data_IF_968183882799
#
_entry.id   IF_968183882799
#
_cell.length_a   1.000
_cell.length_b   1.000
_cell.length_c   1.000
_cell.angle_alpha   90.00
_cell.angle_beta   90.00
_cell.angle_gamma   90.00
#
_symmetry.space_group_name_H-M   'P 1'
#
loop_
_entity.id
_entity.type
_entity.pdbx_description
1 polymer ?
#
# COMPACT_ATOMS: atom_id res chain seq x y z
N UNK A 1 -24.09 20.76 37.26
CA UNK A 1 -24.49 19.71 36.28
C UNK A 1 -23.57 19.84 34.80
N UNK A 2 -22.60 20.91 34.59
CA UNK A 2 -22.27 20.85 33.58
C UNK A 2 -20.62 20.28 33.29
N UNK A 3 -20.15 20.15 34.69
CA UNK A 3 -18.56 19.09 34.56
C UNK A 3 -18.83 17.68 34.67
N UNK A 4 -19.87 16.86 34.64
CA UNK A 4 -20.58 15.78 34.35
C UNK A 4 -20.57 15.15 33.06
N UNK A 5 -20.68 16.11 32.79
CA UNK A 5 -21.37 15.74 30.78
C UNK A 5 -20.22 15.75 29.92
N UNK A 6 -18.73 16.32 30.63
CA UNK A 6 -17.59 16.10 29.57
C UNK A 6 -16.58 15.16 29.63
N UNK A 7 -17.45 13.66 30.35
CA UNK A 7 -16.48 12.43 30.71
C UNK A 7 -16.60 11.63 29.70
N UNK A 8 -17.94 11.41 29.04
CA UNK A 8 -18.34 10.44 27.93
C UNK A 8 -17.95 10.35 26.38
N UNK A 9 -17.39 11.18 26.33
CA UNK A 9 -16.43 11.66 24.57
C UNK A 9 -15.12 11.04 24.70
N UNK A 10 -14.45 10.66 25.55
CA UNK A 10 -13.15 10.67 25.06
C UNK A 10 -12.82 8.31 25.27
N UNK A 11 -13.56 8.04 24.73
CA UNK A 11 -13.16 6.61 24.54
C UNK A 11 -13.00 6.68 23.65
N UNK A 12 -11.23 6.07 23.88
CA UNK A 12 -10.15 5.21 23.41
C UNK A 12 -9.66 5.68 21.69
N UNK A 13 -9.06 6.21 22.16
CA UNK A 13 -7.61 6.14 20.93
C UNK A 13 -7.05 6.10 22.70
N UNK A 14 -6.25 5.03 23.23
CA UNK A 14 -5.29 5.03 23.66
C UNK A 14 -3.76 5.55 23.15
N UNK A 15 -3.20 6.05 23.91
CA UNK A 15 -1.74 6.50 23.28
C UNK A 15 -1.39 5.24 22.74
N UNK A 16 -0.95 5.56 21.81
CA UNK A 16 0.49 4.39 21.35
C UNK A 16 1.45 4.67 22.38
N UNK A 17 1.52 4.10 23.06
CA UNK A 17 2.44 3.99 24.22
C UNK A 17 3.83 3.80 23.76
N UNK A 18 4.28 4.18 24.38
CA UNK A 18 6.37 4.02 24.23
C UNK A 18 6.88 3.28 24.10
N UNK A 19 5.98 1.62 24.27
CA UNK A 19 6.29 0.75 24.17
C UNK A 19 6.05 -0.12 22.52
N UNK A 20 4.98 0.40 21.65
CA UNK A 20 4.74 0.18 20.53
C UNK A 20 6.10 0.83 19.30
N UNK A 21 6.90 1.87 19.89
CA UNK A 21 8.12 2.14 19.13
C UNK A 21 9.12 1.13 19.36
N UNK A 22 9.14 0.65 21.13
CA UNK A 22 10.20 -0.12 21.34
C UNK A 22 10.09 -1.77 21.18
N UNK A 23 8.75 -2.12 20.88
CA UNK A 23 8.69 -3.37 20.55
C UNK A 23 8.71 -3.83 19.10
N UNK A 24 8.65 -2.97 18.12
CA UNK A 24 7.55 -3.63 16.76
C UNK A 24 8.17 -4.75 16.74
N UNK A 25 9.39 -5.88 16.75
CA UNK A 25 9.49 -7.06 16.19
C UNK A 25 8.47 -8.04 17.00
N UNK A 26 9.12 -8.35 18.26
CA UNK A 26 8.09 -9.26 18.96
C UNK A 26 6.25 -9.05 18.86
N UNK A 27 5.80 -7.64 18.26
CA UNK A 27 4.54 -7.42 18.40
C UNK A 27 4.43 -8.16 16.33
N UNK A 28 5.26 -7.77 15.30
CA UNK A 28 5.14 -7.95 14.74
C UNK A 28 5.10 -10.20 14.25
N UNK A 29 5.98 -10.11 15.14
CA UNK A 29 5.94 -11.99 15.35
C UNK A 29 4.56 -12.72 15.66
N UNK A 30 4.25 -11.93 17.20
CA UNK A 30 2.73 -12.24 17.48
C UNK A 30 1.36 -12.09 16.35
N UNK A 31 1.66 -10.89 16.06
CA UNK A 31 0.64 -10.88 14.47
C UNK A 31 0.77 -11.80 13.92
N UNK A 32 2.06 -12.04 13.03
CA UNK A 32 2.21 -12.99 12.08
C UNK A 32 1.79 -14.40 12.33
N UNK A 33 2.07 -14.83 13.60
CA UNK A 33 1.78 -16.32 14.21
C UNK A 33 0.47 -16.39 14.23
N UNK A 34 -0.63 -15.48 14.96
CA UNK A 34 -2.08 -15.68 14.85
C UNK A 34 -2.29 -15.49 13.47
N UNK A 35 -1.83 -14.88 12.70
CA UNK A 35 -2.60 -15.03 11.10
C UNK A 35 -2.38 -16.36 10.79
N UNK A 36 -1.05 -16.52 10.35
CA UNK A 36 -0.53 -18.43 10.14
C UNK A 36 -1.54 -19.26 10.67
N UNK A 37 -1.67 -19.24 12.15
CA UNK A 37 -2.47 -20.31 12.94
C UNK A 37 -4.43 -20.71 12.19
N UNK A 38 -5.07 -19.55 11.34
CA UNK A 38 -5.79 -18.94 10.66
C UNK A 38 -6.23 -20.14 9.45
N UNK A 39 -4.85 -20.32 8.89
CA UNK A 39 -4.96 -21.25 7.45
C UNK A 39 -3.96 -22.04 7.33
N UNK A 40 -3.85 -23.13 6.70
CA UNK A 40 -2.67 -23.91 5.91
C UNK A 40 -1.90 -23.19 4.71
N UNK A 41 -2.06 -21.88 4.29
CA UNK A 41 -1.36 -21.40 3.41
C UNK A 41 -0.28 -20.46 3.50
N UNK A 42 0.62 -20.82 3.36
CA UNK A 42 2.08 -19.97 3.29
C UNK A 42 2.60 -18.65 2.25
N UNK A 43 1.91 -17.58 1.99
CA UNK A 43 2.18 -17.20 1.29
C UNK A 43 3.33 -16.23 0.79
N UNK A 44 4.03 -16.16 0.19
CA UNK A 44 5.23 -15.38 0.28
C UNK A 44 4.89 -13.73 -0.65
N UNK A 45 3.93 -13.63 -1.44
CA UNK A 45 3.27 -12.31 -1.51
C UNK A 45 2.73 -11.67 -1.10
N UNK A 46 2.41 -10.49 -0.87
CA UNK A 46 2.04 -9.95 -0.20
C UNK A 46 1.57 -8.85 -1.38
N UNK A 47 0.01 -8.26 -0.83
CA UNK A 47 -0.36 -7.44 -1.56
C UNK A 47 -1.37 -6.66 -0.53
N UNK A 48 -1.80 -5.05 -1.25
CA UNK A 48 -2.53 -3.87 -0.07
C UNK A 48 -3.03 -3.32 -1.39
N UNK A 49 -4.10 -3.21 -1.21
CA UNK A 49 -5.07 -2.83 -2.44
C UNK A 49 -5.57 -1.54 -1.47
N UNK A 50 -5.55 -0.41 -2.75
CA UNK A 50 -6.54 0.82 -2.34
C UNK A 50 -7.80 1.09 -2.72
N UNK A 51 -7.67 2.20 -2.26
CA UNK A 51 -9.52 2.84 -2.60
C UNK A 51 -10.00 2.50 -3.60
N UNK A 52 -10.88 1.92 -3.84
CA UNK A 52 -11.76 1.29 -5.55
C UNK A 52 -11.25 0.13 -5.97
N UNK A 53 -9.73 -0.39 -5.36
CA UNK A 53 -9.39 -1.79 -5.94
C UNK A 53 -9.62 -2.82 -4.86
N UNK A 54 -10.42 -3.02 -4.06
CA UNK A 54 -10.23 -3.98 -2.95
C UNK A 54 -10.91 -5.19 -3.37
N UNK A 55 -11.80 -5.09 -4.80
CA UNK A 55 -12.45 -6.47 -5.34
C UNK A 55 -11.90 -7.67 -5.24
N UNK A 56 -10.35 -7.23 -6.09
CA UNK A 56 -9.92 -8.37 -6.00
C UNK A 56 -8.88 -9.36 -4.56
N UNK A 57 -9.21 -8.55 -3.61
CA UNK A 57 -9.51 -9.89 -2.42
C UNK A 57 -10.62 -10.94 -2.18
N UNK A 58 -11.66 -10.42 -2.80
CA UNK A 58 -13.03 -11.65 -3.10
C UNK A 58 -13.27 -12.60 -3.85
N UNK A 59 -11.92 -12.62 -4.90
CA UNK A 59 -12.05 -12.96 -6.09
C UNK A 59 -10.85 -14.50 -5.98
N UNK A 60 -10.30 -14.76 -4.36
CA UNK A 60 -9.62 -15.42 -4.03
C UNK A 60 -10.45 -16.96 -3.65
N UNK A 61 -9.52 -17.28 -3.97
CA UNK A 61 -10.06 -19.09 -3.49
C UNK A 61 -9.36 -19.84 -2.46
N UNK A 62 -10.03 -20.18 -1.45
CA UNK A 62 -9.62 -21.15 -0.36
C UNK A 62 -9.28 -19.64 0.92
N UNK A 63 -10.07 -19.11 1.01
CA UNK A 63 -9.66 -17.80 1.45
C UNK A 63 -9.78 -17.81 2.66
N UNK A 64 -9.15 -17.47 3.79
CA UNK A 64 -9.17 -16.75 5.08
C UNK A 64 -9.66 -15.46 5.50
N UNK A 65 -10.60 -15.05 5.37
CA UNK A 65 -10.39 -13.25 5.90
C UNK A 65 -10.67 -12.88 7.43
N UNK A 66 -9.70 -12.47 8.04
CA UNK A 66 -9.04 -11.77 8.82
C UNK A 66 -9.63 -10.32 9.19
N UNK A 67 -10.51 -9.97 10.03
CA UNK A 67 -10.76 -8.49 10.24
C UNK A 67 -9.30 -7.90 11.13
N UNK A 68 -8.62 -6.76 10.48
CA UNK A 68 -7.66 -5.97 10.85
C UNK A 68 -7.74 -5.65 12.73
N UNK A 69 -9.04 -5.70 12.99
CA UNK A 69 -9.28 -5.07 14.69
C UNK A 69 -8.82 -7.07 15.48
N UNK A 70 -9.15 -8.05 14.52
CA UNK A 70 -8.57 -9.36 15.78
C UNK A 70 -7.02 -9.87 15.23
N UNK A 71 -6.41 -8.95 14.82
CA UNK A 71 -4.90 -9.50 14.49
C UNK A 71 -4.28 -8.29 15.54
N UNK A 72 -3.08 -9.15 16.65
CA UNK A 72 -2.56 -8.19 17.62
C UNK A 72 -1.73 -6.72 17.08
N UNK A 73 -1.73 -6.04 17.68
CA UNK A 73 -0.94 -4.45 17.41
C UNK A 73 -1.63 -3.98 15.89
N UNK A 74 -2.58 -4.78 15.33
CA UNK A 74 -2.24 -4.31 13.69
C UNK A 74 -3.79 -3.23 13.38
N UNK A 75 -3.47 -1.79 12.65
CA UNK A 75 -4.45 -0.70 12.84
C UNK A 75 -5.44 -1.07 11.71
N UNK A 76 -6.46 -0.10 12.90
CA UNK A 76 -7.56 -0.46 12.00
C UNK A 76 -7.72 0.71 10.77
N UNK A 77 -8.23 0.24 9.65
CA UNK A 77 -8.62 1.43 8.81
C UNK A 77 -9.81 1.97 8.94
N UNK A 78 -10.45 3.30 8.90
CA UNK A 78 -10.95 4.16 9.06
C UNK A 78 -11.31 5.14 8.26
N UNK A 79 -10.60 4.59 6.64
CA UNK A 79 -10.85 5.23 5.05
C UNK A 79 -12.46 4.97 4.57
N UNK A 80 -12.50 5.22 4.29
CA UNK A 80 -14.35 5.02 3.70
C UNK A 80 -13.64 4.30 2.30
N UNK A 81 -14.43 3.10 1.76
CA UNK A 81 -13.97 2.41 0.82
C UNK A 81 -13.18 1.28 0.96
N UNK A 82 -12.86 1.31 2.46
CA UNK A 82 -11.41 0.33 2.94
C UNK A 82 -12.08 -0.89 3.78
N UNK A 83 -12.36 -2.30 3.63
CA UNK A 83 -13.00 -3.34 4.30
C UNK A 83 -12.33 -3.39 5.25
N UNK A 84 -11.10 -3.44 5.70
CA UNK A 84 -10.36 -3.51 7.05
C UNK A 84 -10.05 -4.54 7.04
N UNK A 85 -9.60 -5.67 6.59
CA UNK A 85 -9.25 -7.20 6.63
C UNK A 85 -8.31 -7.36 5.89
N UNK A 86 -7.58 -8.63 6.20
CA UNK A 86 -6.28 -9.31 5.82
C UNK A 86 -7.13 -10.66 4.82
N UNK A 87 -7.00 -10.60 3.82
CA UNK A 87 -7.66 -12.13 3.04
C UNK A 87 -6.05 -13.14 2.90
N UNK A 88 -6.29 -14.07 2.99
CA UNK A 88 -5.24 -14.90 2.80
C UNK A 88 -5.68 -16.24 1.80
N UNK A 89 -5.48 -16.24 0.34
CA UNK A 89 -6.07 -16.86 -0.41
C UNK A 89 -5.32 -17.17 -1.17
N UNK A 90 -5.58 -17.99 -2.66
CA UNK A 90 -5.25 -17.93 -3.84
C UNK A 90 -5.81 -17.27 -4.82
N UNK A 91 -4.38 -16.68 -6.05
CA UNK A 91 -4.99 -16.66 -7.47
C UNK A 91 -4.18 -17.12 -7.90
N UNK A 92 -5.57 -17.88 -8.87
CA UNK A 92 -5.29 -19.22 -9.90
C UNK A 92 -4.46 -20.53 -8.36
N UNK A 93 -2.81 -20.57 -8.71
CA UNK A 93 -2.52 -21.49 -7.65
C UNK A 93 -1.73 -20.78 -6.83
N UNK A 94 -1.29 -18.98 -6.75
CA UNK A 94 -0.07 -18.65 -6.27
C UNK A 94 -1.09 -18.52 -4.74
N UNK A 95 -0.39 -19.06 -3.72
CA UNK A 95 -0.87 -18.17 -2.22
C UNK A 95 -0.28 -16.71 -2.05
N UNK A 96 -1.59 -15.85 -1.68
CA UNK A 96 -1.21 -14.50 -1.69
C UNK A 96 -2.04 -13.83 -0.27
N UNK A 97 -1.21 -12.94 0.70
CA UNK A 97 -1.47 -12.09 1.70
C UNK A 97 -2.06 -11.18 0.88
N UNK A 98 -3.28 -10.99 0.74
CA UNK A 98 -4.05 -9.40 0.74
C UNK A 98 -4.24 -8.35 2.07
N UNK A 99 -3.62 -7.47 1.76
CA UNK A 99 -4.78 -6.88 2.65
C UNK A 99 -5.57 -5.34 1.85
N UNK A 100 -7.66 -5.53 2.51
CA UNK A 100 -8.10 -5.29 1.28
C UNK A 100 -8.56 -3.86 2.27
N UNK A 101 -7.58 -2.77 2.00
CA UNK A 101 -7.30 -1.69 2.54
C UNK A 101 -5.90 -1.37 3.52
N UNK A 102 -6.12 -0.02 3.87
CA UNK A 102 -4.97 0.32 4.28
C UNK A 102 -5.30 1.39 5.32
N UNK A 103 -4.40 1.59 6.25
CA UNK A 103 -4.11 2.76 6.97
C UNK A 103 -3.20 4.14 6.78
N UNK A 104 -3.76 5.42 7.02
CA UNK A 104 -2.75 6.65 6.32
C UNK A 104 -2.50 7.62 7.60
N UNK A 105 -1.58 8.20 7.40
CA UNK A 105 -1.35 9.45 8.53
C UNK A 105 -1.97 9.93 8.84
N UNK A 106 -3.22 10.67 7.70
CA UNK A 106 -3.96 11.67 8.10
C UNK A 106 -5.21 11.15 8.78
N UNK A 107 -5.16 9.60 9.22
CA UNK A 107 -5.86 9.17 10.12
C UNK A 107 -5.82 8.96 11.68
N UNK A 108 -4.59 9.86 11.92
CA UNK A 108 -4.07 10.04 13.26
C UNK A 108 -2.81 9.35 13.69
N UNK A 109 -2.39 7.79 12.33
CA UNK A 109 -1.62 6.57 13.03
C UNK A 109 0.03 7.53 12.58
N UNK A 110 0.61 7.03 13.64
CA UNK A 110 2.17 7.31 13.79
C UNK A 110 2.92 6.59 12.24
N UNK A 111 3.82 7.27 11.72
CA UNK A 111 4.16 6.67 10.78
C UNK A 111 4.97 5.14 10.91
N UNK A 112 4.91 4.86 12.27
CA UNK A 112 5.51 3.38 12.48
C UNK A 112 4.24 1.98 12.35
N UNK A 113 2.98 3.06 12.89
CA UNK A 113 1.96 1.87 12.71
C UNK A 113 1.23 2.03 11.13
N UNK A 114 1.47 3.30 10.34
CA UNK A 114 1.35 3.03 9.10
C UNK A 114 2.28 1.85 8.46
N UNK A 115 3.19 1.60 8.85
CA UNK A 115 4.21 1.03 8.39
C UNK A 115 4.32 -0.73 8.53
N UNK A 116 3.58 -0.68 10.05
CA UNK A 116 3.30 -2.15 10.69
C UNK A 116 3.61 -3.15 10.04
N UNK A 117 2.13 -3.09 9.23
CA UNK A 117 1.82 -4.27 8.44
C UNK A 117 2.79 -4.77 7.17
N UNK A 118 3.91 -3.97 6.75
CA UNK A 118 4.82 -4.24 6.16
C UNK A 118 5.94 -5.24 7.26
N UNK A 119 6.02 -5.15 8.03
CA UNK A 119 7.08 -5.78 9.18
C UNK A 119 6.42 -7.04 9.79
N UNK A 120 5.02 -7.00 9.95
CA UNK A 120 3.81 -8.47 9.78
C UNK A 120 4.08 -8.70 8.44
N UNK A 121 4.11 -8.57 7.43
CA UNK A 121 3.98 -9.84 6.25
C UNK A 121 5.62 -9.90 6.08
N UNK A 122 6.79 -9.10 6.27
CA UNK A 122 8.48 -9.62 6.93
C UNK A 122 8.12 -10.91 8.05
N UNK A 123 7.85 -11.23 8.96
CA UNK A 123 7.43 -12.26 9.30
C UNK A 123 6.78 -13.47 9.32
N UNK A 124 5.47 -13.01 8.34
CA UNK A 124 4.86 -13.94 8.12
C UNK A 124 5.58 -14.77 6.52
N UNK A 125 6.87 -14.57 6.47
CA UNK A 125 7.74 -15.08 5.12
C UNK A 125 7.64 -14.32 3.82
N UNK A 126 6.91 -13.45 3.43
CA UNK A 126 6.82 -12.38 2.43
C UNK A 126 7.95 -12.21 2.03
N UNK A 127 8.53 -11.91 0.92
CA UNK A 127 9.70 -11.91 0.03
C UNK A 127 9.38 -10.63 -0.75
N UNK A 128 8.23 -10.37 -1.24
CA UNK A 128 7.80 -9.98 -2.58
C UNK A 128 6.70 -9.23 -1.85
N UNK A 129 5.99 -8.07 -2.27
CA UNK A 129 4.50 -6.77 -2.00
C UNK A 129 4.28 -6.47 -3.48
N UNK A 130 3.22 -6.07 -4.09
CA UNK A 130 2.77 -5.00 -4.63
C UNK A 130 1.77 -4.48 -3.77
N UNK A 131 1.95 -3.28 -4.05
CA UNK A 131 1.32 -1.79 -3.30
C UNK A 131 0.38 -1.45 -4.37
N UNK A 132 -0.70 -0.90 -4.25
CA UNK A 132 -1.91 -0.41 -5.42
C UNK A 132 -2.46 0.58 -4.24
N UNK A 133 -2.62 1.94 -5.28
CA UNK A 133 -2.96 3.19 -5.24
C UNK A 133 -3.95 3.77 -5.87
N UNK A 134 -4.72 4.83 -5.49
CA UNK A 134 -5.50 5.93 -6.23
C UNK A 134 -4.44 6.58 -5.90
N UNK A 135 -4.38 7.47 -7.36
CA UNK A 135 -3.62 8.59 -7.31
C UNK A 135 -3.45 9.74 -8.28
N UNK A 136 -3.78 11.46 -7.75
CA UNK A 136 -3.86 12.43 -8.75
C UNK A 136 -3.24 12.22 -9.84
N UNK A 137 -3.46 12.16 -11.21
CA UNK A 137 -2.53 12.37 -12.19
C UNK A 137 -1.93 13.68 -12.61
N UNK A 138 -0.77 13.96 -12.18
CA UNK A 138 0.36 15.55 -12.89
C UNK A 138 0.56 15.15 -13.73
N UNK A 139 1.06 14.21 -14.42
CA UNK A 139 1.39 14.45 -15.84
C UNK A 139 0.35 14.33 -16.88
N UNK A 140 0.82 15.36 -17.96
CA UNK A 140 -0.32 15.79 -18.53
C UNK A 140 -0.81 14.91 -19.72
N UNK A 141 0.20 13.73 -19.86
CA UNK A 141 -0.06 12.46 -20.71
C UNK A 141 -0.47 11.68 -20.09
N UNK A 142 -0.80 11.32 -19.23
CA UNK A 142 -1.65 10.53 -18.50
C UNK A 142 -3.62 10.96 -18.26
N UNK A 143 -4.44 9.76 -18.58
CA UNK A 143 -5.86 9.95 -18.46
C UNK A 143 -6.36 9.35 -17.20
N UNK A 144 -7.60 9.74 -17.12
CA UNK A 144 -8.28 9.05 -15.59
C UNK A 144 -8.62 7.48 -16.31
N UNK A 145 -8.77 6.87 -15.14
CA UNK A 145 -8.17 5.24 -15.55
C UNK A 145 -6.75 4.77 -16.16
N UNK A 146 -6.01 5.20 -16.67
CA UNK A 146 -4.71 5.00 -16.28
C UNK A 146 -4.08 4.36 -15.09
N UNK A 147 -3.16 3.29 -15.71
CA UNK A 147 -2.34 2.59 -14.50
C UNK A 147 -0.84 2.50 -15.07
N UNK A 148 -0.62 3.22 -13.58
CA UNK A 148 1.32 3.87 -13.65
C UNK A 148 2.12 2.87 -12.83
N UNK A 149 2.67 2.49 -13.30
CA UNK A 149 4.18 1.55 -12.60
C UNK A 149 4.62 2.70 -11.76
N UNK A 150 4.84 2.52 -10.33
CA UNK A 150 6.07 4.19 -9.83
C UNK A 150 7.09 3.14 -9.99
N UNK A 151 7.80 3.70 -10.94
CA UNK A 151 9.37 4.24 -10.66
C UNK A 151 10.49 4.06 -9.55
N UNK A 152 9.16 5.55 -8.82
CA UNK A 152 10.23 5.99 -7.46
C UNK A 152 9.53 6.89 -7.03
N UNK A 153 9.85 7.20 -5.84
CA UNK A 153 8.44 8.51 -5.12
C UNK A 153 9.13 9.86 -4.73
N UNK A 154 8.85 10.57 -4.37
CA UNK A 154 8.91 11.95 -3.45
C UNK A 154 8.31 11.79 -2.02
N UNK A 155 9.38 11.50 -0.99
CA UNK A 155 8.26 11.78 0.16
C UNK A 155 8.32 12.93 0.57
N UNK A 156 7.14 13.71 0.68
CA UNK A 156 7.07 14.91 1.35
C UNK A 156 5.84 14.84 2.70
N UNK A 157 5.67 13.88 3.05
CA UNK A 157 4.87 13.77 4.42
C UNK A 157 5.61 13.62 5.68
N UNK A 158 6.87 14.73 5.53
CA UNK A 158 7.44 15.27 6.66
C UNK A 158 8.65 14.44 7.83
N UNK A 159 7.83 13.05 7.49
CA UNK A 159 8.67 12.28 8.80
C UNK A 159 8.87 10.58 7.73
N UNK A 160 9.70 9.67 8.37
CA UNK A 160 9.92 8.62 7.34
C UNK A 160 9.53 7.74 8.69
N UNK A 161 9.00 6.21 8.38
CA UNK A 161 9.21 5.64 9.27
C UNK A 161 10.19 4.24 10.04
N UNK A 162 11.22 5.00 9.47
CA UNK A 162 12.77 4.63 10.33
C UNK A 162 13.39 5.30 11.44
N UNK A 163 12.40 6.36 11.15
CA UNK A 163 12.58 7.99 11.99
C UNK A 163 13.00 6.96 14.22
N UNK A 164 13.59 7.09 14.61
CA UNK A 164 14.16 6.69 15.97
C UNK A 164 14.84 5.73 16.39
N UNK A 165 15.32 4.66 17.07
CA UNK A 165 16.41 3.52 17.39
C UNK A 165 15.79 2.80 16.19
N UNK A 166 16.94 2.01 15.72
CA UNK A 166 17.06 0.89 14.47
C UNK A 166 16.79 -0.54 15.63
N UNK A 167 15.84 -1.06 14.84
CA UNK A 167 15.85 -2.40 15.01
C UNK A 167 16.52 -4.06 14.19
N UNK A 168 17.87 -4.15 14.20
CA UNK A 168 18.99 -4.46 13.52
C UNK A 168 18.37 -6.36 12.88
N UNK A 169 16.92 -6.25 13.38
CA UNK A 169 16.27 -7.88 13.24
C UNK A 169 15.60 -7.69 11.76
N UNK A 170 15.32 -6.36 11.35
CA UNK A 170 14.22 -6.09 10.43
C UNK A 170 15.50 -5.60 9.41
N UNK A 171 16.14 -4.94 9.66
CA UNK A 171 17.02 -4.86 8.91
C UNK A 171 18.26 -3.55 9.32
N UNK A 172 19.13 -3.26 8.04
CA UNK A 172 19.91 -2.04 8.43
C UNK A 172 19.40 -0.75 8.81
N UNK A 173 20.75 0.20 9.66
CA UNK A 173 19.63 1.52 9.62
C UNK A 173 19.90 2.47 8.71
N UNK A 174 20.56 2.28 7.65
CA UNK A 174 20.18 3.02 6.34
C UNK A 174 20.10 2.19 5.19
N UNK A 175 19.09 2.16 4.60
CA UNK A 175 18.78 0.98 3.21
C UNK A 175 18.75 1.70 2.18
N UNK A 176 19.25 0.99 1.68
CA UNK A 176 19.73 1.21 0.35
C UNK A 176 18.01 1.94 -0.70
N UNK A 177 17.76 2.84 -1.11
CA UNK A 177 16.59 3.21 -1.28
C UNK A 177 16.85 3.27 -3.29
N UNK A 178 17.02 3.39 -4.01
CA UNK A 178 18.13 3.44 -5.49
C UNK A 178 17.29 2.67 -6.36
N UNK A 179 17.10 1.30 -5.72
CA UNK A 179 16.07 0.53 -6.24
C UNK A 179 14.98 -0.07 -5.14
N UNK A 180 13.96 1.42 -4.87
CA UNK A 180 13.11 0.75 -3.87
C UNK A 180 11.57 -0.16 -4.76
N UNK A 181 11.63 0.20 -6.25
CA UNK A 181 11.00 -0.19 -6.75
C UNK A 181 11.57 -1.52 -7.81
N UNK A 182 11.39 -2.90 -7.83
CA UNK A 182 12.12 -4.14 -8.43
C UNK A 182 11.86 -3.74 -10.21
N UNK A 183 13.04 -2.84 -10.46
CA UNK A 183 13.07 -3.27 -12.24
C UNK A 183 12.64 -4.16 -12.53
N UNK A 184 12.86 -5.53 -12.47
CA UNK A 184 12.56 -7.01 -12.71
C UNK A 184 10.82 -7.00 -12.67
N UNK A 185 10.69 -6.64 -11.75
CA UNK A 185 8.85 -6.65 -11.33
C UNK A 185 8.12 -5.82 -12.32
N UNK A 186 8.92 -4.60 -12.27
CA UNK A 186 8.20 -3.52 -13.26
C UNK A 186 7.91 -4.20 -14.98
N UNK A 187 9.35 -5.16 -14.98
CA UNK A 187 9.25 -5.29 -16.55
C UNK A 187 8.61 -6.57 -17.08
N UNK A 188 8.34 -7.68 -15.73
CA UNK A 188 7.40 -8.51 -15.74
C UNK A 188 5.89 -7.51 -15.72
N UNK A 189 5.57 -6.80 -15.25
CA UNK A 189 4.38 -6.21 -15.05
C UNK A 189 3.90 -5.54 -16.86
N UNK A 190 4.69 -4.72 -17.16
CA UNK A 190 4.70 -4.50 -18.93
C UNK A 190 4.51 -5.33 -19.66
N UNK A 191 5.41 -6.53 -19.57
CA UNK A 191 5.32 -7.66 -20.59
C UNK A 191 3.72 -8.01 -20.48
N UNK A 192 3.36 -8.60 -19.36
CA UNK A 192 1.92 -8.88 -19.11
C UNK A 192 0.68 -8.10 -19.41
N UNK A 193 0.98 -6.46 -19.35
CA UNK A 193 0.23 -5.69 -19.93
C UNK A 193 0.26 -5.50 -21.27
N UNK A 194 1.38 -5.86 -21.99
CA UNK A 194 1.40 -6.12 -23.56
C UNK A 194 0.73 -7.06 -24.09
N UNK A 195 0.48 -8.20 -23.20
CA UNK A 195 0.23 -9.85 -23.75
C UNK A 195 -1.59 -9.11 -23.44
N UNK A 196 -1.86 -8.63 -22.65
CA UNK A 196 -3.44 -8.31 -22.64
C UNK A 196 -4.22 -7.27 -23.32
N UNK A 197 -2.83 -6.72 -24.37
CA UNK A 197 -3.53 -5.02 -24.99
C UNK A 197 -3.73 -4.03 -23.90
N UNK A 198 -2.97 -4.18 -22.79
CA UNK A 198 -2.81 -2.41 -21.94
C UNK A 198 -2.13 -1.65 -21.97
N UNK A 199 -2.32 -0.56 -22.11
CA UNK A 199 -1.09 -0.03 -22.06
C UNK A 199 -0.72 0.91 -20.73
N UNK A 200 0.28 0.32 -19.90
CA UNK A 200 1.18 0.91 -18.57
C UNK A 200 1.99 1.99 -18.86
N UNK A 201 2.14 3.07 -18.17
CA UNK A 201 2.45 3.82 -18.08
C UNK A 201 3.54 4.31 -16.99
N UNK A 202 4.59 4.69 -16.52
CA UNK A 202 5.95 4.91 -15.66
C UNK A 202 5.57 6.13 -15.19
N UNK A 203 6.28 6.17 -13.81
CA UNK A 203 6.04 7.81 -12.92
C UNK A 203 6.45 7.88 -11.65
N UNK A 204 6.86 8.89 -11.13
CA UNK A 204 7.14 9.63 -10.02
C UNK A 204 5.70 9.65 -8.95
N UNK A 205 5.92 9.33 -8.07
CA UNK A 205 4.83 9.04 -7.06
C UNK A 205 5.48 10.38 -6.01
N UNK A 206 4.33 11.23 -5.94
CA UNK A 206 4.72 12.48 -4.91
C UNK A 206 3.95 11.76 -3.76
N UNK A 207 4.20 11.51 -2.34
CA UNK A 207 3.97 11.11 -1.35
C UNK A 207 3.21 12.42 -0.56
N UNK A 208 1.99 12.70 -0.10
CA UNK A 208 1.65 13.69 0.58
C UNK A 208 1.08 13.04 1.76
N UNK A 209 0.60 14.76 2.99
CA UNK A 209 0.52 14.22 4.42
C UNK A 209 -1.09 13.82 4.43
N UNK A 210 -2.58 14.58 3.20
CA UNK A 210 -3.53 15.04 3.32
C UNK A 210 -4.10 15.44 4.60
N UNK A 211 -5.27 15.56 4.95
CA UNK A 211 -6.29 14.80 4.44
C UNK A 211 -6.70 15.77 3.39
N UNK A 212 -6.71 16.90 3.12
CA UNK A 212 -7.18 18.04 2.05
C UNK A 212 -6.30 17.85 0.77
N UNK A 213 -7.06 17.69 -0.44
CA UNK A 213 -6.47 17.83 -2.08
C UNK A 213 -5.85 18.78 -1.50
N UNK A 214 -4.32 18.79 -3.01
CA UNK A 214 -3.81 20.11 -3.05
C UNK A 214 -4.09 20.97 -3.55
N UNK A 215 -3.78 21.88 -3.72
CA UNK A 215 -4.30 23.19 -4.41
C UNK A 215 -3.16 23.69 -5.76
N UNK A 216 -3.75 24.32 -6.71
CA UNK A 216 -2.93 24.23 -8.31
C UNK A 216 -2.00 24.57 -7.83
N UNK A 217 -1.47 25.17 -6.65
CA UNK A 217 0.16 26.10 -6.68
C UNK A 217 0.71 24.98 -6.21
N UNK A 218 0.30 24.17 -5.25
CA UNK A 218 1.19 23.09 -4.88
C UNK A 218 1.60 21.60 -6.27
N UNK A 219 0.32 21.73 -6.67
CA UNK A 219 0.26 20.51 -8.13
C UNK A 219 1.33 20.95 -9.17
N UNK A 220 1.29 22.12 -9.25
CA UNK A 220 2.18 22.87 -10.15
C UNK A 220 3.67 22.87 -9.43
N UNK A 221 3.79 22.59 -8.25
CA UNK A 221 5.20 22.88 -7.41
C UNK A 221 6.02 21.46 -7.37
N UNK A 222 4.54 20.61 -7.41
CA UNK A 222 5.28 18.73 -7.59
C UNK A 222 5.44 18.82 -9.10
N UNK A 223 5.00 19.27 -9.99
CA UNK A 223 5.32 18.66 -10.94
C UNK A 223 6.66 19.28 -11.89
N UNK A 224 7.01 20.18 -11.23
CA UNK A 224 8.19 21.01 -11.58
C UNK A 224 9.57 20.19 -10.77
N UNK A 225 9.13 19.32 -9.60
CA UNK A 225 10.45 18.63 -8.97
C UNK A 225 10.38 17.26 -9.54
N UNK A 226 9.48 17.32 -10.35
CA UNK A 226 9.33 16.10 -11.34
C UNK A 226 8.27 14.75 -11.01
N UNK A 227 7.99 15.38 -10.21
CA UNK A 227 6.23 14.24 -9.67
C UNK A 227 5.62 13.88 -10.74
N UNK A 228 5.17 12.96 -11.13
CA UNK A 228 4.24 12.27 -12.35
C UNK A 228 2.67 11.93 -11.28
N UNK A 229 2.59 11.71 -10.39
CA UNK A 229 1.42 11.51 -9.29
C UNK A 229 1.21 12.03 -8.03
N UNK A 230 0.28 11.92 -7.76
CA UNK A 230 0.46 12.74 -5.93
C UNK A 230 -0.42 11.83 -5.32
N UNK A 231 -0.34 11.34 -4.12
CA UNK A 231 -1.74 10.70 -2.87
C UNK A 231 -1.04 10.90 -2.10
N UNK A 232 -1.59 9.92 -0.80
CA UNK A 232 -1.22 9.90 0.83
C UNK A 232 -0.90 8.73 1.00
N UNK A 233 -0.50 8.03 0.42
CA UNK A 233 -0.32 6.47 0.85
C UNK A 233 1.16 6.20 0.79
N UNK A 234 1.66 4.66 0.33
CA UNK A 234 2.35 3.59 -0.66
C UNK A 234 4.05 4.21 0.46
N UNK A 235 4.02 5.20 0.47
CA UNK A 235 6.14 5.92 0.68
C UNK A 235 6.38 5.06 1.81
N UNK A 236 5.47 4.94 2.66
CA UNK A 236 5.93 4.57 3.98
C UNK A 236 6.25 2.85 4.35
N UNK A 237 4.90 2.17 3.22
CA UNK A 237 5.17 0.60 2.79
C UNK A 237 5.93 0.70 2.32
N UNK A 238 6.84 1.25 1.29
CA UNK A 238 8.09 1.05 -0.07
C UNK A 238 9.10 0.94 1.22
N UNK A 239 9.26 1.73 1.78
CA UNK A 239 10.67 2.42 2.80
C UNK A 239 10.52 1.34 3.89
N UNK A 240 9.38 0.83 4.33
CA UNK A 240 9.63 -0.21 5.95
C UNK A 240 9.57 -1.98 4.60
N UNK A 241 9.38 -2.18 3.72
CA UNK A 241 9.58 -2.80 2.91
C UNK A 241 11.05 -3.07 2.55
N UNK A 242 11.57 -2.02 1.61
CA UNK A 242 13.27 -2.27 1.27
C UNK A 242 13.95 -2.13 2.31
N UNK A 243 13.26 -1.70 3.77
CA UNK A 243 14.25 -1.69 4.94
C UNK A 243 14.42 -3.48 5.24
N UNK A 244 13.19 -4.14 5.03
CA UNK A 244 13.57 -5.78 5.53
C UNK A 244 13.76 -6.29 4.46
N UNK A 245 14.16 -5.80 3.07
CA UNK A 245 14.48 -6.24 1.93
C UNK A 245 13.57 -7.35 0.79
N UNK A 246 12.27 -6.71 0.90
CA UNK A 246 10.74 -7.13 0.34
C UNK A 246 11.22 -6.34 -0.98
N UNK A 247 11.02 -7.26 -1.77
CA UNK A 247 10.78 -6.42 -3.36
C UNK A 247 9.66 -6.25 -3.74
N UNK A 248 9.40 -4.98 -3.65
CA UNK A 248 8.19 -3.82 -4.40
C UNK A 248 7.60 -3.51 -5.78
N UNK A 249 6.68 -4.33 -6.18
CA UNK A 249 6.28 -3.68 -6.95
C UNK A 249 5.10 -2.94 -6.77
N UNK A 250 4.82 -1.51 -7.40
CA UNK A 250 3.59 -0.44 -6.97
C UNK A 250 3.22 0.11 -8.44
N UNK A 251 1.40 0.31 -8.15
CA UNK A 251 0.32 0.55 -9.40
C UNK A 251 -0.31 1.35 -9.10
N UNK A 252 -0.31 2.80 -9.28
CA UNK A 252 -1.04 3.53 -9.35
C UNK A 252 -2.81 3.39 -10.45
N UNK A 253 -3.78 3.81 -10.04
CA UNK A 253 -4.67 4.06 -10.76
C UNK A 253 -4.95 5.53 -10.78
N UNK A 254 -4.57 6.68 -11.67
CA UNK A 254 -5.02 7.80 -12.30
C UNK A 254 -6.69 7.90 -11.89
N UNK A 255 -7.09 8.15 -10.55
CA UNK A 255 -8.51 8.72 -10.36
C UNK A 255 -8.96 9.69 -10.63
N UNK A 256 -8.50 10.30 -10.25
CA UNK A 256 -8.46 11.87 -10.96
C UNK A 256 -7.76 12.80 -11.51
N UNK A 257 -7.53 13.37 -12.57
CA UNK A 257 -5.92 14.77 -12.82
C UNK A 257 -6.02 15.62 -11.90
N UNK A 258 -5.33 16.25 -11.18
CA UNK A 258 -5.12 16.79 -10.14
C UNK A 258 -5.25 18.09 -10.28
N UNK A 259 -5.49 18.50 -8.98
CA UNK A 259 -6.17 20.13 -8.69
C UNK A 259 -5.56 21.24 -9.75
N UNK A 260 -5.86 21.71 -10.69
CA UNK A 260 -6.06 22.51 -11.19
C UNK A 260 -5.31 21.94 -12.70
N UNK A 261 -5.59 21.06 -13.25
CA UNK A 261 -5.09 20.41 -14.61
C UNK A 261 -6.72 20.41 -15.12
N UNK A 262 -7.91 20.26 -15.13
CA UNK A 262 -9.00 20.13 -15.51
C UNK A 262 -9.64 21.03 -14.53
N UNK A 263 -10.49 22.40 -15.27
CA UNK A 263 -11.29 23.28 -14.21
C UNK A 263 -13.23 22.60 -13.81
N UNK A 264 -12.38 21.55 -12.86
CA UNK A 264 -13.81 20.89 -12.00
C UNK A 264 -12.69 20.71 -10.45
N UNK A 265 -14.17 21.16 -9.60
CA UNK A 265 -13.43 20.28 -7.99
C UNK A 265 -13.03 19.20 -8.14
N UNK A 266 -12.30 18.62 -7.20
CA UNK A 266 -12.20 16.94 -7.00
C UNK A 266 -12.96 16.62 -6.06
N UNK A 267 -13.33 15.32 -6.30
CA UNK A 267 -14.39 14.71 -5.40
C UNK A 267 -13.58 12.88 -4.89
N UNK A 268 -13.97 12.37 -3.69
CA UNK A 268 -13.47 11.28 -3.19
C UNK A 268 -14.52 10.29 -4.32
N UNK A 269 -15.91 11.05 -4.91
CA UNK A 269 -16.68 10.01 -5.45
C UNK A 269 -15.88 9.42 -6.67
N UNK A 270 -15.60 10.33 -7.80
CA UNK A 270 -14.82 10.00 -8.24
C UNK A 270 -13.58 9.09 -8.36
N UNK A 271 -12.94 9.02 -7.47
CA UNK A 271 -11.83 7.66 -6.99
C UNK A 271 -12.89 6.57 -7.10
N UNK A 272 -14.13 6.80 -6.55
CA UNK A 272 -14.62 5.09 -6.59
C UNK A 272 -15.28 4.84 -7.73
N UNK A 273 -15.86 5.74 -8.56
CA UNK A 273 -16.34 5.28 -9.96
C UNK A 273 -14.94 4.55 -10.68
N UNK A 274 -13.88 5.50 -10.83
CA UNK A 274 -12.64 5.49 -11.69
C UNK A 274 -12.35 4.12 -11.53
N UNK A 275 -12.39 3.85 -10.08
CA UNK A 275 -11.73 2.19 -9.01
C UNK A 275 -12.90 1.12 -10.23
N UNK A 276 -13.94 1.21 -9.93
CA UNK A 276 -15.02 0.48 -10.37
C UNK A 276 -14.96 -0.06 -12.06
N UNK A 277 -14.56 1.17 -12.95
CA UNK A 277 -14.50 1.22 -13.94
C UNK A 277 -13.25 0.77 -14.92
N UNK A 278 -12.18 0.54 -14.10
CA UNK A 278 -10.89 0.09 -14.28
C UNK A 278 -10.58 -1.33 -13.72
N UNK A 279 -11.68 -1.69 -12.82
CA UNK A 279 -11.41 -3.01 -11.95
C UNK A 279 -11.15 -4.33 -12.70
N UNK A 280 -11.77 -4.53 -13.70
CA UNK A 280 -11.85 -5.51 -14.42
C UNK A 280 -10.32 -5.84 -14.89
N UNK A 281 -9.84 -4.49 -15.82
CA UNK A 281 -8.69 -4.35 -16.53
C UNK A 281 -7.06 -4.75 -15.51
N UNK A 282 -7.66 -4.32 -13.78
CA UNK A 282 -6.76 -4.30 -12.82
C UNK A 282 -6.46 -5.38 -12.40
N UNK A 283 -7.63 -6.80 -12.15
CA UNK A 283 -7.90 -7.70 -11.71
C UNK A 283 -7.09 -8.60 -12.75
N UNK A 284 -7.19 -8.64 -14.17
CA UNK A 284 -6.65 -9.16 -15.17
C UNK A 284 -4.94 -9.01 -14.85
N UNK A 285 -4.09 -7.86 -14.88
CA UNK A 285 -3.21 -7.39 -14.81
C UNK A 285 -2.35 -8.01 -13.90
N UNK A 286 -3.04 -7.64 -12.21
CA UNK A 286 -2.64 -8.91 -11.29
C UNK A 286 -2.20 -10.26 -11.36
N UNK A 287 -3.76 -10.88 -11.95
CA UNK A 287 -3.64 -12.37 -11.65
C UNK A 287 -2.59 -12.79 -12.81
N UNK A 288 -2.08 -11.89 -13.90
CA UNK A 288 -0.97 -12.10 -14.64
C UNK A 288 0.50 -12.01 -14.17
N UNK A 289 0.48 -11.14 -13.65
CA UNK A 289 1.69 -10.46 -12.93
C UNK A 289 1.99 -11.93 -11.53
N UNK A 290 1.23 -12.21 -10.95
CA UNK A 290 1.35 -12.74 -9.87
C UNK A 290 1.75 -14.19 -10.07
N UNK A 291 1.85 -15.03 -11.29
CA UNK A 291 2.64 -16.50 -11.38
C UNK A 291 3.99 -16.05 -11.58
N UNK A 292 4.11 -14.97 -12.23
CA UNK A 292 5.45 -14.55 -13.20
C UNK A 292 6.47 -14.17 -11.83
N UNK A 293 5.92 -13.15 -10.99
CA UNK A 293 6.78 -13.17 -9.28
C UNK A 293 6.62 -14.36 -8.59
N UNK A 294 6.06 -15.06 -8.89
CA UNK A 294 6.40 -16.76 -7.72
C UNK A 294 7.21 -16.96 -8.05
N UNK A 295 7.36 -17.03 -9.99
CA UNK A 295 8.30 -18.43 -10.71
C UNK A 295 10.00 -17.56 -10.39
N UNK A 296 9.77 -16.22 -10.65
CA UNK A 296 10.98 -15.40 -10.09
C UNK A 296 11.48 -15.55 -8.80
N UNK A 297 10.91 -15.43 -7.44
CA UNK A 297 10.66 -15.84 -6.13
C UNK A 297 11.57 -17.16 -6.35
N UNK A 298 10.83 -18.42 -7.28
CA UNK A 298 11.75 -19.71 -6.96
C UNK A 298 13.14 -19.75 -7.22
N UNK A 299 13.05 -19.00 -8.49
CA UNK A 299 14.19 -19.24 -8.87
C UNK A 299 15.37 -18.33 -8.38
N UNK A 300 15.17 -17.35 -7.55
CA UNK A 300 16.24 -16.85 -6.71
C UNK A 300 16.29 -17.24 -5.06
N UNK A 301 15.96 -18.36 -5.36
CA UNK A 301 15.93 -19.18 -3.77
C UNK A 301 16.72 -20.40 -3.91
N UNK A 302 16.86 -20.61 -5.47
CA UNK A 302 17.81 -21.46 -5.93
C UNK A 302 19.21 -21.23 -6.03
N UNK A 303 19.66 -20.02 -6.04
CA UNK A 303 20.78 -19.39 -5.86
C UNK A 303 21.12 -19.37 -4.71
#
# INVERSE_FOLDING_TARGET
ALRSMCRKIHGALAPASANFMNDQFPLAETAAQSILQRTALRPRIGLVLGSGLGSFADSLTDAAKIPFAEIPAFPRSTAIGHAGQLVIGKSNTVPVATMQGRVHLYEGYTPHQVAFPMRVFARMGIRSVILTNAAGGINLNYQQGALVLIRDHINLQGTNPLVGPNDDRFGVRFPDMTHAYSKDYRAIARDEAAKLGMTLHEGVYAALLGPSYETPAEINYLRIIGADLVGMSTSFEVIAARHMQIKVLAISCVTNMAAGILDQPLSHQEVIETGERVKSSFESLLRAVLPRIATDQAMAAQR
#
